data_IF_089564458686
#
_entry.id   IF_089564458686
#
_cell.length_a   1.000
_cell.length_b   1.000
_cell.length_c   1.000
_cell.angle_alpha   90.00
_cell.angle_beta   90.00
_cell.angle_gamma   90.00
#
_symmetry.space_group_name_H-M   'P 1'
#
loop_
_entity.id
_entity.type
_entity.pdbx_description
1 polymer ?
#
# COMPACT_ATOMS: atom_id res chain seq x y z
N UNK A 1 14.79 9.97 14.81
CA UNK A 1 13.98 9.17 14.08
C UNK A 1 12.80 10.00 13.80
N UNK A 2 11.83 10.51 13.43
CA UNK A 2 11.00 11.17 12.77
C UNK A 2 9.77 10.70 12.63
N UNK A 3 8.89 10.81 13.41
CA UNK A 3 7.32 10.73 13.19
C UNK A 3 7.54 10.24 12.32
N UNK A 4 7.15 11.50 11.89
CA UNK A 4 6.62 11.78 9.98
C UNK A 4 7.32 10.40 9.05
N UNK A 5 8.96 10.11 9.21
CA UNK A 5 9.25 9.07 8.55
C UNK A 5 8.74 8.04 8.90
N UNK A 6 8.52 7.46 9.97
CA UNK A 6 7.77 6.48 10.61
C UNK A 6 6.31 6.43 9.82
N UNK A 7 5.45 7.62 10.13
CA UNK A 7 3.95 7.24 9.62
C UNK A 7 4.14 7.01 8.57
N UNK A 8 5.16 7.61 7.26
CA UNK A 8 5.44 7.19 5.87
C UNK A 8 5.43 6.10 5.86
N UNK A 9 6.42 5.90 6.16
CA UNK A 9 7.03 3.87 6.08
C UNK A 9 5.81 3.14 6.59
N UNK A 10 5.48 3.39 7.43
CA UNK A 10 3.50 2.64 7.66
C UNK A 10 2.63 2.51 6.45
N UNK A 11 2.64 3.59 6.13
CA UNK A 11 1.78 3.49 5.05
C UNK A 11 1.92 2.68 4.17
N UNK A 12 3.45 2.64 3.57
CA UNK A 12 3.72 2.10 2.35
C UNK A 12 4.32 0.75 2.41
N UNK A 13 4.63 0.25 3.97
CA UNK A 13 4.69 -1.12 3.83
C UNK A 13 2.87 -1.73 4.11
N UNK A 14 1.83 -0.76 4.19
CA UNK A 14 0.81 -1.50 3.84
C UNK A 14 0.19 -1.23 2.77
N UNK A 15 0.60 -0.41 2.20
CA UNK A 15 0.61 -0.51 0.12
C UNK A 15 1.42 -1.49 -0.43
N UNK A 16 2.74 -1.98 0.18
CA UNK A 16 3.48 -2.77 -0.18
C UNK A 16 2.96 -4.29 -0.11
N UNK A 17 2.42 -4.78 1.18
CA UNK A 17 1.69 -5.84 1.74
C UNK A 17 0.60 -6.30 0.90
N UNK A 18 -0.41 -5.43 0.34
CA UNK A 18 -1.41 -5.52 -0.46
C UNK A 18 -0.66 -5.81 -1.88
N UNK A 19 0.20 -5.26 -2.01
CA UNK A 19 0.67 -5.09 -3.87
C UNK A 19 1.86 -5.81 -4.36
N UNK A 20 2.57 -6.52 -3.15
CA UNK A 20 3.31 -7.64 -3.28
C UNK A 20 2.61 -9.08 -2.24
N UNK A 21 1.51 -9.08 -2.74
CA UNK A 21 1.16 -9.98 -1.48
C UNK A 21 1.89 -11.74 -1.79
N UNK A 22 1.93 -12.32 -2.84
CA UNK A 22 2.80 -13.45 -3.03
C UNK A 22 4.35 -13.67 -3.34
N UNK A 23 4.83 -12.11 -2.79
CA UNK A 23 6.56 -12.05 -3.54
C UNK A 23 6.96 -10.61 -2.13
N UNK A 24 6.64 -11.36 -0.71
CA UNK A 24 7.01 -10.58 0.32
C UNK A 24 8.39 -10.39 0.47
N UNK A 25 9.01 -11.77 0.62
CA UNK A 25 10.41 -11.66 0.98
C UNK A 25 11.09 -11.32 -0.05
N UNK A 26 10.41 -10.87 -0.96
CA UNK A 26 11.57 -10.16 -2.21
C UNK A 26 11.14 -8.71 -2.47
N UNK A 27 10.57 -8.20 -1.15
CA UNK A 27 10.24 -6.36 -0.85
C UNK A 27 11.36 -6.02 0.33
N UNK A 28 11.45 -5.28 0.12
CA UNK A 28 12.78 -5.11 1.29
C UNK A 28 12.79 -3.25 1.53
N UNK A 29 12.48 -3.21 2.74
CA UNK A 29 12.54 -1.80 3.68
C UNK A 29 13.67 -1.55 4.57
N UNK A 30 14.40 -0.31 4.15
CA UNK A 30 15.82 0.09 4.94
C UNK A 30 15.53 1.82 5.01
N UNK A 31 15.56 2.13 6.08
CA UNK A 31 16.15 3.59 6.72
C UNK A 31 17.27 4.21 7.16
N UNK A 32 17.74 5.13 6.84
CA UNK A 32 18.63 5.94 7.01
C UNK A 32 20.10 5.39 6.72
N UNK A 33 19.98 5.49 5.14
CA UNK A 33 21.06 4.67 4.53
C UNK A 33 22.70 5.31 4.50
N UNK A 34 23.92 4.75 5.31
CA UNK A 34 24.73 5.69 6.01
C UNK A 34 25.61 6.16 4.20
N UNK A 35 25.09 5.72 3.34
CA UNK A 35 26.10 5.77 1.73
C UNK A 35 24.90 6.33 0.93
N UNK A 36 23.93 7.07 1.61
CA UNK A 36 22.88 7.32 0.12
C UNK A 36 22.79 9.01 0.25
N UNK A 37 22.37 9.90 -0.12
CA UNK A 37 21.94 11.41 -0.28
C UNK A 37 20.41 11.10 0.26
N UNK A 38 20.25 10.34 -0.75
CA UNK A 38 18.44 10.36 -0.54
C UNK A 38 18.27 8.98 0.62
N UNK A 39 18.23 9.33 1.82
CA UNK A 39 18.33 8.52 2.98
C UNK A 39 17.02 7.97 4.11
N UNK A 40 16.30 8.99 4.08
CA UNK A 40 15.30 8.77 5.02
C UNK A 40 14.54 7.27 4.81
N UNK A 41 14.32 6.47 3.60
CA UNK A 41 13.28 5.53 3.38
C UNK A 41 13.96 4.92 1.83
N UNK A 42 14.37 3.48 2.01
CA UNK A 42 14.54 3.16 1.01
C UNK A 42 13.37 1.91 0.30
N UNK A 43 13.13 2.08 -0.41
CA UNK A 43 12.19 0.52 -0.81
C UNK A 43 12.60 -0.16 -2.34
N UNK A 44 13.08 -1.80 -2.00
CA UNK A 44 13.25 -2.33 -2.79
C UNK A 44 12.25 -3.72 -3.13
N UNK A 45 11.73 -3.54 -4.74
CA UNK A 45 11.07 -4.36 -4.91
C UNK A 45 11.33 -6.14 -5.80
N UNK A 46 10.61 -6.90 -5.58
CA UNK A 46 11.04 -8.62 -6.72
C UNK A 46 12.11 -7.80 -8.07
N UNK A 47 11.63 -6.63 -8.89
CA UNK A 47 12.40 -6.86 -10.11
C UNK A 47 13.25 -5.58 -9.96
N UNK A 48 13.79 -6.03 -8.71
CA UNK A 48 15.25 -5.35 -8.26
C UNK A 48 15.19 -3.26 -8.60
N UNK A 49 13.73 -2.75 -8.72
CA UNK A 49 13.77 -1.62 -8.90
C UNK A 49 14.13 -1.04 -6.87
N UNK A 50 14.56 -0.22 -7.08
CA UNK A 50 14.58 0.91 -5.84
C UNK A 50 14.15 2.03 -5.73
N UNK A 51 13.16 2.32 -4.70
CA UNK A 51 12.61 4.03 -4.27
C UNK A 51 13.38 4.68 -3.19
N UNK A 52 14.25 5.37 -3.75
CA UNK A 52 14.81 5.75 -2.49
C UNK A 52 13.68 7.51 -1.86
N UNK A 53 13.57 7.65 -0.86
CA UNK A 53 12.77 8.57 -0.35
C UNK A 53 13.54 9.79 0.78
N UNK A 54 13.19 10.74 0.19
CA UNK A 54 13.40 11.74 1.26
C UNK A 54 12.35 12.82 1.71
N UNK A 55 12.29 12.37 3.32
CA UNK A 55 10.95 12.56 3.61
C UNK A 55 10.85 14.12 4.56
N UNK A 56 10.27 15.24 4.22
CA UNK A 56 10.46 16.74 4.32
C UNK A 56 9.09 17.02 5.53
N UNK A 57 9.00 17.25 6.69
CA UNK A 57 8.17 17.89 7.28
C UNK A 57 8.45 19.42 8.04
N UNK A 58 8.54 20.22 7.15
CA UNK A 58 9.02 21.32 7.30
C UNK A 58 8.18 22.44 6.31
N UNK A 59 8.12 23.55 6.63
CA UNK A 59 7.11 24.76 6.44
C UNK A 59 7.93 25.49 5.08
N UNK A 60 7.32 25.69 3.85
CA UNK A 60 7.78 26.19 2.85
C UNK A 60 9.03 25.66 2.17
N UNK A 61 8.98 24.26 2.16
CA UNK A 61 10.26 23.74 1.36
C UNK A 61 10.12 23.98 -0.01
N UNK A 62 10.95 24.61 -0.53
CA UNK A 62 12.08 24.51 -1.86
C UNK A 62 13.19 23.36 -2.47
N UNK A 63 13.51 23.30 -3.30
CA UNK A 63 14.76 22.43 -3.94
C UNK A 63 15.79 23.18 -3.47
N UNK A 64 16.19 24.35 -2.86
CA UNK A 64 17.36 25.15 -2.82
C UNK A 64 17.22 25.40 -1.14
N UNK A 65 16.50 24.46 -0.70
CA UNK A 65 16.38 24.34 1.01
C UNK A 65 18.05 23.59 1.57
N UNK A 66 18.36 23.67 2.19
CA UNK A 66 19.48 23.53 3.29
C UNK A 66 20.68 24.12 3.15
N UNK A 67 21.66 23.90 4.38
CA UNK A 67 22.46 25.00 4.18
C UNK A 67 24.33 24.10 4.06
N UNK A 68 24.57 23.37 4.00
CA UNK A 68 25.85 22.88 3.41
C UNK A 68 25.45 21.78 1.98
N UNK A 69 24.19 21.45 1.81
CA UNK A 69 23.76 20.45 0.73
C UNK A 69 22.53 20.83 0.60
N UNK A 70 22.38 21.25 -0.40
CA UNK A 70 20.61 22.02 -1.10
C UNK A 70 20.20 20.49 -1.59
N UNK A 71 18.01 20.30 -1.19
CA UNK A 71 17.49 19.11 -1.82
C UNK A 71 17.92 18.99 -3.20
N UNK A 72 17.94 19.64 -3.76
CA UNK A 72 18.29 19.65 -5.67
C UNK A 72 19.64 19.27 -5.49
N UNK A 73 20.50 19.37 -4.83
CA UNK A 73 21.98 18.85 -4.84
C UNK A 73 22.51 17.26 -4.19
N UNK A 74 21.41 17.00 -2.92
CA UNK A 74 21.61 15.66 -2.50
C UNK A 74 20.85 14.79 -3.57
N UNK A 75 19.59 15.03 -4.13
CA UNK A 75 19.00 14.29 -5.38
C UNK A 75 19.42 14.08 -6.59
N UNK A 76 20.55 14.88 -7.10
CA UNK A 76 21.84 14.60 -8.01
C UNK A 76 22.52 13.71 -7.84
N UNK A 77 23.55 13.89 -6.81
CA UNK A 77 24.19 12.93 -6.04
C UNK A 77 23.63 11.91 -6.31
N UNK A 78 22.42 11.40 -5.29
CA UNK A 78 21.72 9.76 -5.43
C UNK A 78 21.88 9.56 -7.19
N UNK A 79 21.24 10.46 -8.07
CA UNK A 79 21.09 10.01 -9.25
C UNK A 79 22.19 9.62 -9.72
N UNK A 80 23.58 10.20 -9.68
CA UNK A 80 24.79 10.17 -10.51
C UNK A 80 25.01 8.61 -9.73
N UNK A 81 25.16 8.42 -8.46
CA UNK A 81 25.87 6.84 -7.92
C UNK A 81 24.70 5.75 -8.30
N UNK A 82 23.55 6.04 -8.29
CA UNK A 82 22.66 4.94 -8.64
C UNK A 82 22.32 4.93 -10.23
N UNK A 83 22.75 6.22 -11.52
CA UNK A 83 23.42 5.53 -12.83
C UNK A 83 24.79 4.71 -13.00
N UNK A 84 25.57 5.07 -11.64
CA UNK A 84 27.09 4.55 -12.14
C UNK A 84 26.84 2.86 -11.73
N UNK A 85 26.33 2.85 -10.65
CA UNK A 85 25.79 1.51 -9.87
C UNK A 85 24.84 0.76 -11.04
N UNK A 86 24.34 1.25 -12.29
CA UNK A 86 23.62 0.99 -13.00
C UNK A 86 22.48 -0.03 -12.67
N UNK A 87 21.89 0.78 -11.39
CA UNK A 87 20.32 0.60 -10.37
C UNK A 87 19.17 1.29 -11.50
N UNK A 88 17.97 0.20 -11.03
CA UNK A 88 16.71 0.53 -11.82
C UNK A 88 15.78 1.17 -10.63
N UNK A 89 16.12 2.58 -10.75
CA UNK A 89 15.51 3.55 -9.69
C UNK A 89 14.35 4.47 -10.03
N UNK A 90 14.24 4.72 -8.80
CA UNK A 90 13.38 6.24 -8.58
C UNK A 90 13.72 7.12 -6.99
N UNK A 91 13.71 8.18 -7.27
CA UNK A 91 13.69 9.31 -6.65
C UNK A 91 12.55 10.02 -6.06
N UNK A 92 12.21 10.07 -5.04
CA UNK A 92 10.82 10.25 -4.27
C UNK A 92 11.16 11.60 -3.26
N UNK A 93 10.74 12.98 -3.55
CA UNK A 93 10.33 13.74 -2.04
C UNK A 93 8.83 13.80 -1.91
N UNK A 94 9.04 13.53 -0.41
CA UNK A 94 7.90 13.18 0.12
C UNK A 94 7.86 14.51 1.26
N UNK A 95 6.18 15.47 1.02
CA UNK A 95 6.32 16.60 2.00
C UNK A 95 5.15 17.03 2.51
N UNK A 96 4.70 17.25 3.52
CA UNK A 96 4.27 17.76 4.64
C UNK A 96 2.97 19.10 4.18
N UNK A 97 3.93 20.13 4.07
CA UNK A 97 3.09 21.31 3.46
C UNK A 97 2.88 21.85 2.20
N UNK A 98 1.49 21.76 1.92
CA UNK A 98 0.98 22.15 1.16
C UNK A 98 1.48 23.62 0.23
N UNK A 99 1.56 24.38 1.22
CA UNK A 99 2.44 25.59 0.63
C UNK A 99 3.82 25.70 0.31
N UNK A 100 4.44 24.43 -0.02
CA UNK A 100 5.95 24.53 -0.62
C UNK A 100 5.56 24.43 -1.92
N UNK A 101 6.91 25.38 -2.61
CA UNK A 101 7.22 25.59 -3.75
C UNK A 101 7.89 24.77 -4.54
N UNK A 102 7.59 23.36 -4.58
CA UNK A 102 8.68 22.38 -4.92
C UNK A 102 8.09 21.32 -6.15
N UNK A 103 6.62 21.82 -6.57
CA UNK A 103 6.00 21.28 -7.92
C UNK A 103 7.05 21.40 -8.90
N UNK A 104 7.54 22.11 -9.34
CA UNK A 104 8.68 22.30 -10.81
C UNK A 104 9.97 21.67 -10.29
N UNK A 105 10.50 20.76 -10.54
CA UNK A 105 11.36 19.56 -10.31
C UNK A 105 12.72 19.78 -11.19
N UNK A 106 13.32 20.35 -10.79
CA UNK A 106 14.54 20.92 -11.40
C UNK A 106 15.13 19.84 -13.00
N UNK A 107 15.15 20.12 -13.83
CA UNK A 107 15.47 19.60 -14.95
C UNK A 107 16.08 18.57 -14.96
N UNK A 108 17.41 19.14 -14.33
CA UNK A 108 18.87 18.06 -13.78
C UNK A 108 18.43 16.98 -13.09
N UNK A 109 17.28 16.78 -12.76
CA UNK A 109 16.99 15.74 -11.92
C UNK A 109 15.58 15.01 -12.52
N UNK A 110 14.57 15.76 -12.77
CA UNK A 110 13.05 15.60 -13.05
C UNK A 110 12.52 14.11 -14.04
N UNK A 111 13.86 13.39 -14.67
CA UNK A 111 13.43 12.28 -15.20
C UNK A 111 13.48 10.50 -14.83
N UNK A 112 13.84 11.26 -12.97
CA UNK A 112 14.21 10.14 -12.23
C UNK A 112 13.05 10.68 -10.72
N UNK A 113 12.94 11.76 -11.04
CA UNK A 113 12.46 11.97 -9.75
C UNK A 113 11.35 12.84 -9.66
N UNK A 114 10.51 12.15 -8.53
CA UNK A 114 8.88 12.03 -7.95
C UNK A 114 8.28 13.16 -7.18
N UNK A 115 7.17 13.89 -6.70
CA UNK A 115 6.95 15.02 -6.07
C UNK A 115 5.76 14.51 -5.21
N UNK A 116 5.24 13.91 -3.63
CA UNK A 116 4.58 13.07 -3.28
C UNK A 116 4.22 14.41 -1.66
N UNK A 117 2.76 14.62 -2.10
CA UNK A 117 2.37 15.23 -0.84
C UNK A 117 1.71 14.19 0.55
N UNK A 118 2.40 14.26 1.35
CA UNK A 118 2.13 13.46 2.41
C UNK A 118 1.61 13.62 3.99
N UNK A 119 0.12 14.18 4.07
CA UNK A 119 0.11 15.03 5.72
C UNK A 119 0.62 14.42 6.34
N UNK A 120 1.08 15.91 7.27
CA UNK A 120 1.92 15.18 9.04
C UNK A 120 0.36 15.76 9.70
N UNK A 121 0.63 14.42 11.02
CA UNK A 121 -0.82 14.95 11.68
C UNK A 121 -0.02 14.30 13.23
N UNK A 122 -0.19 15.06 14.33
CA UNK A 122 0.41 14.70 15.44
C UNK A 122 0.05 12.98 16.02
N UNK A 123 -1.13 12.42 15.94
CA UNK A 123 -0.79 11.40 16.18
C UNK A 123 -1.89 10.41 14.81
N UNK A 124 -1.20 8.98 14.93
CA UNK A 124 -1.17 7.99 13.96
C UNK A 124 -2.78 8.10 13.85
N UNK A 125 -3.49 7.95 14.58
CA UNK A 125 -5.05 8.44 14.52
C UNK A 125 -5.96 8.88 13.86
N UNK A 126 -5.66 10.30 14.34
CA UNK A 126 -5.61 11.52 13.36
C UNK A 126 -5.34 11.28 11.65
N UNK A 127 -3.95 10.92 11.57
CA UNK A 127 -3.57 10.25 10.17
C UNK A 127 -4.56 9.31 9.56
N UNK A 128 -5.10 8.26 10.51
CA UNK A 128 -5.87 7.39 9.07
C UNK A 128 -7.11 7.77 9.00
N UNK A 129 -7.97 8.89 10.12
CA UNK A 129 -8.65 9.29 9.89
C UNK A 129 -9.09 10.44 8.79
N UNK A 130 -7.87 11.77 8.88
CA UNK A 130 -8.36 12.05 7.78
C UNK A 130 -7.29 12.39 6.41
N UNK A 131 -7.06 11.08 6.39
CA UNK A 131 -6.27 10.80 5.31
C UNK A 131 -6.71 9.71 4.72
N UNK A 132 -7.53 9.72 3.63
CA UNK A 132 -8.54 8.15 3.08
C UNK A 132 -7.17 7.28 2.08
N UNK A 133 -6.14 7.99 1.55
CA UNK A 133 -5.03 7.15 1.02
C UNK A 133 -4.51 6.03 2.11
N UNK A 134 -4.26 6.62 3.46
CA UNK A 134 -3.34 5.32 4.18
C UNK A 134 -4.59 4.65 5.33
N UNK A 135 -6.16 5.04 5.34
CA UNK A 135 -6.85 4.44 6.02
C UNK A 135 -7.41 2.98 4.83
N UNK A 136 -7.36 3.28 3.47
CA UNK A 136 -7.55 2.25 2.42
C UNK A 136 -6.29 1.43 2.67
N UNK A 137 -5.34 1.64 2.71
CA UNK A 137 -3.91 1.05 2.50
C UNK A 137 -4.04 0.23 3.47
N UNK A 138 -4.61 0.23 4.93
CA UNK A 138 -4.90 -0.72 5.64
C UNK A 138 -6.40 -1.52 5.85
N UNK A 139 -6.91 -1.22 5.01
CA UNK A 139 -8.38 -1.51 4.55
C UNK A 139 -8.18 -2.85 4.14
N UNK A 140 -7.08 -2.74 3.01
CA UNK A 140 -6.91 -3.43 1.89
C UNK A 140 -6.36 -4.62 2.08
N UNK A 141 -5.16 -4.78 3.48
CA UNK A 141 -4.34 -5.76 4.52
C UNK A 141 -5.20 -6.59 6.07
N UNK A 142 -6.27 -6.15 6.20
CA UNK A 142 -7.35 -6.10 6.76
C UNK A 142 -8.15 -7.32 6.68
N UNK A 143 -8.58 -8.38 7.81
CA UNK A 143 -9.34 -9.77 6.78
C UNK A 143 -10.58 -9.08 7.63
N UNK A 144 -11.14 -7.90 8.02
CA UNK A 144 -12.51 -7.54 8.11
C UNK A 144 -13.45 -6.61 7.70
N UNK A 145 -13.82 -6.80 6.58
CA UNK A 145 -14.55 -5.91 5.37
C UNK A 145 -15.11 -5.07 6.22
N UNK A 146 -15.30 -4.80 6.71
CA UNK A 146 -16.28 -3.93 8.12
C UNK A 146 -15.42 -3.44 9.04
N UNK A 147 -14.22 -3.62 9.11
CA UNK A 147 -13.38 -2.79 9.86
C UNK A 147 -13.53 -1.85 10.39
N UNK A 148 -13.58 -1.30 12.01
CA UNK A 148 -13.83 -0.31 12.72
C UNK A 148 -12.78 0.85 12.48
N UNK A 149 -12.76 2.01 12.74
CA UNK A 149 -11.71 2.94 12.66
C UNK A 149 -10.27 2.25 13.55
N UNK A 150 -11.01 1.87 14.97
CA UNK A 150 -10.11 1.45 16.41
C UNK A 150 -9.14 0.36 15.55
N UNK A 151 -10.11 -0.40 14.69
CA UNK A 151 -9.40 -1.85 14.44
C UNK A 151 -8.12 -1.69 13.34
N UNK A 152 -8.78 -0.77 13.05
CA UNK A 152 -7.36 -0.08 11.81
C UNK A 152 -6.51 0.46 12.31
N UNK A 153 -6.93 1.44 13.41
CA UNK A 153 -5.69 2.22 14.03
C UNK A 153 -4.76 1.12 14.85
N UNK A 154 -5.42 0.09 15.14
CA UNK A 154 -4.86 -1.40 15.87
C UNK A 154 -4.04 -1.48 14.92
N UNK A 155 -3.81 -1.57 13.81
CA UNK A 155 -3.56 -2.41 12.94
C UNK A 155 -2.20 -1.90 12.47
N UNK A 156 -2.07 -0.31 12.20
CA UNK A 156 -1.28 0.22 11.15
C UNK A 156 -0.42 0.84 12.88
N UNK A 157 -0.39 0.35 14.02
CA UNK A 157 -0.15 0.68 15.74
C UNK A 157 0.71 -0.84 15.45
N UNK A 158 0.31 -1.63 15.37
CA UNK A 158 1.16 -2.89 15.08
C UNK A 158 2.46 -2.85 14.02
N UNK A 159 1.78 -2.36 12.73
CA UNK A 159 2.71 -2.59 11.56
C UNK A 159 4.18 -1.09 12.26
N UNK A 160 3.71 -0.36 12.42
CA UNK A 160 4.32 0.71 13.35
C UNK A 160 5.48 0.70 14.36
N UNK A 161 5.13 -0.50 15.23
CA UNK A 161 5.65 -1.05 16.31
C UNK A 161 6.59 -1.85 16.23
N UNK A 162 6.60 -2.79 14.69
CA UNK A 162 7.35 -3.76 13.96
C UNK A 162 8.41 -2.43 13.75
N UNK A 163 7.74 -1.69 12.75
CA UNK A 163 9.12 -1.11 11.78
C UNK A 163 9.74 -0.23 12.75
N UNK A 164 9.21 0.23 14.25
CA UNK A 164 10.47 0.90 15.12
C UNK A 164 11.11 -0.10 15.38
N UNK A 165 10.71 -1.15 15.88
CA UNK A 165 11.82 -2.53 16.64
C UNK A 165 12.64 -3.30 15.02
N UNK A 166 12.65 -2.87 14.18
CA UNK A 166 13.48 -3.09 13.50
C UNK A 166 14.79 -1.81 12.99
N UNK A 167 14.92 -0.88 13.56
CA UNK A 167 15.59 0.24 13.20
C UNK A 167 16.80 0.10 12.74
N UNK A 168 16.86 0.76 11.46
CA UNK A 168 18.57 0.69 10.57
C UNK A 168 18.87 -0.52 9.52
N UNK A 169 18.10 -1.77 10.04
CA UNK A 169 18.71 -2.33 8.74
C UNK A 169 17.77 -2.98 7.42
N UNK A 170 17.93 -3.79 7.16
CA UNK A 170 17.43 -4.19 5.45
C UNK A 170 16.26 -5.18 6.12
N UNK A 171 14.97 -4.76 6.29
CA UNK A 171 13.87 -5.88 6.62
C UNK A 171 13.06 -6.13 5.64
N UNK A 172 12.93 -8.01 5.11
CA UNK A 172 12.12 -8.50 4.24
C UNK A 172 10.51 -7.87 4.99
N UNK A 173 9.58 -7.46 3.56
CA UNK A 173 8.05 -7.42 3.95
C UNK A 173 7.76 -8.57 4.75
N UNK A 174 8.17 -10.14 4.27
CA UNK A 174 7.54 -11.25 5.14
C UNK A 174 8.28 -11.42 6.55
N UNK A 175 9.34 -10.86 7.04
CA UNK A 175 9.45 -10.62 8.39
C UNK A 175 8.59 -9.51 9.24
N UNK A 176 8.25 -8.04 8.32
CA UNK A 176 7.21 -7.38 9.26
C UNK A 176 6.23 -8.29 9.32
N UNK A 177 5.86 -8.68 8.21
CA UNK A 177 4.38 -9.46 8.81
C UNK A 177 4.35 -10.58 9.72
N UNK A 178 5.61 -11.67 9.11
CA UNK A 178 5.54 -12.63 10.71
C UNK A 178 5.75 -11.77 11.90
N UNK A 179 6.32 -10.80 11.90
CA UNK A 179 6.34 -10.34 13.52
C UNK A 179 5.03 -9.45 13.51
N UNK A 180 4.08 -8.76 13.00
CA UNK A 180 2.62 -8.53 13.50
C UNK A 180 2.15 -9.60 13.83
N UNK A 181 2.42 -10.55 12.91
CA UNK A 181 1.26 -11.76 13.11
C UNK A 181 1.75 -12.50 14.78
N UNK A 182 2.79 -12.65 15.33
CA UNK A 182 3.40 -13.00 16.27
C UNK A 182 2.79 -11.87 17.28
N UNK A 183 2.25 -11.02 17.41
CA UNK A 183 1.55 -9.41 18.14
C UNK A 183 0.47 -9.62 18.54
N UNK A 184 -0.60 -10.06 17.17
CA UNK A 184 -1.64 -10.49 17.59
C UNK A 184 -2.64 -11.59 16.31
N UNK A 185 -2.83 -12.82 16.97
CA UNK A 185 -3.29 -13.05 15.78
C UNK A 185 -5.03 -12.87 15.54
N UNK A 186 -4.85 -12.59 13.96
CA UNK A 186 -5.81 -11.77 13.60
C UNK A 186 -6.08 -10.19 13.09
N UNK A 187 -4.84 -9.79 13.62
CA UNK A 187 -5.23 -8.10 13.02
C UNK A 187 -4.45 -7.97 11.45
N UNK A 188 -3.64 -8.95 11.33
CA UNK A 188 -3.93 -8.52 9.17
C UNK A 188 -3.39 -10.30 8.92
N UNK A 189 -4.73 -10.27 8.12
CA UNK A 189 -5.39 -12.01 7.70
C UNK A 189 -3.98 -11.96 6.42
N UNK A 190 -3.02 -12.05 6.72
CA UNK A 190 -2.21 -11.82 4.97
C UNK A 190 -2.20 -13.62 4.60
N UNK A 191 -3.27 -14.42 4.46
CA UNK A 191 -3.26 -15.55 3.51
C UNK A 191 -3.28 -15.29 2.47
N UNK A 192 -2.63 -15.41 2.13
CA UNK A 192 -2.38 -15.57 0.68
C UNK A 192 -3.78 -16.71 0.06
N UNK A 193 -4.84 -16.32 0.18
CA UNK A 193 -5.79 -16.47 -1.06
C UNK A 193 -5.47 -15.95 -2.34
N UNK A 194 -5.43 -17.43 -3.41
CA UNK A 194 -4.76 -16.43 -5.14
C UNK A 194 -6.21 -15.49 -5.22
N UNK A 195 -6.09 -14.21 -5.21
CA UNK A 195 -7.42 -13.41 -5.42
C UNK A 195 -7.91 -14.32 -6.96
N UNK A 196 -8.80 -14.90 -6.48
CA UNK A 196 -9.50 -15.82 -7.63
C UNK A 196 -10.03 -14.52 -8.32
N UNK A 197 -9.73 -14.73 -9.47
CA UNK A 197 -10.52 -13.93 -10.63
C UNK A 197 -11.99 -14.25 -10.86
N UNK A 198 -12.70 -13.71 -11.26
CA UNK A 198 -14.04 -14.69 -11.66
C UNK A 198 -13.80 -14.54 -13.35
N UNK A 199 -14.21 -16.02 -13.99
CA UNK A 199 -14.15 -15.42 -15.83
C UNK A 199 -15.41 -14.70 -16.35
N UNK A 200 -14.74 -14.42 -17.23
CA UNK A 200 -15.52 -13.23 -18.01
C UNK A 200 -16.95 -13.60 -18.99
N UNK A 201 -17.11 -15.47 -19.04
CA UNK A 201 -18.37 -15.83 -18.78
C UNK A 201 -19.00 -15.90 -17.70
N UNK A 202 -18.88 -15.55 -16.49
CA UNK A 202 -19.42 -15.45 -15.43
C UNK A 202 -19.89 -14.29 -15.00
N UNK A 203 -18.45 -13.30 -15.56
CA UNK A 203 -18.98 -12.04 -15.16
C UNK A 203 -20.20 -11.54 -16.08
N UNK A 204 -20.39 -11.94 -17.41
CA UNK A 204 -21.27 -11.47 -18.46
C UNK A 204 -22.59 -12.06 -17.64
N UNK A 205 -22.76 -13.27 -16.74
CA UNK A 205 -24.04 -13.57 -16.41
C UNK A 205 -23.94 -12.66 -15.42
N UNK A 206 -23.54 -12.32 -14.54
CA UNK A 206 -23.77 -11.35 -13.32
C UNK A 206 -24.15 -9.80 -13.95
N UNK A 207 -23.08 -9.67 -14.99
CA UNK A 207 -23.68 -8.07 -15.72
C UNK A 207 -25.45 -8.00 -16.04
N UNK A 208 -25.76 -9.23 -16.77
CA UNK A 208 -26.83 -8.82 -17.38
C UNK A 208 -28.36 -9.41 -16.09
N UNK A 209 -27.99 -9.53 -14.88
CA UNK A 209 -29.02 -9.12 -14.16
C UNK A 209 -29.28 -8.05 -13.75
N UNK A 210 -30.49 -6.91 -13.46
CA UNK A 210 -30.38 -5.73 -12.93
C UNK A 210 -30.52 -5.68 -11.58
N UNK A 211 -30.02 -4.80 -11.43
CA UNK A 211 -29.37 -4.04 -9.73
C UNK A 211 -28.51 -5.58 -9.43
N UNK A 212 -27.95 -6.22 -10.02
CA UNK A 212 -26.48 -6.95 -9.71
C UNK A 212 -25.44 -6.63 -9.34
N UNK A 213 -24.96 -6.28 -8.33
CA UNK A 213 -22.95 -5.48 -8.14
C UNK A 213 -22.53 -6.35 -7.15
N UNK A 214 -21.24 -6.78 -7.57
CA UNK A 214 -20.62 -7.40 -7.34
C UNK A 214 -18.95 -7.13 -6.98
N UNK A 215 -18.23 -7.69 -6.29
CA UNK A 215 -16.41 -7.48 -5.85
C UNK A 215 -16.15 -8.93 -4.96
N UNK A 216 -15.00 -9.07 -5.71
CA UNK A 216 -14.05 -10.39 -5.10
C UNK A 216 -13.31 -9.69 -4.17
N UNK A 217 -12.68 -10.17 -3.18
CA UNK A 217 -11.85 -9.81 -2.04
C UNK A 217 -11.25 -11.55 -1.39
N UNK A 218 -10.43 -11.74 -1.80
CA UNK A 218 -9.16 -12.71 -1.91
C UNK A 218 -10.09 -14.15 -2.36
N UNK A 219 -10.55 -14.77 -2.13
CA UNK A 219 -11.56 -15.87 -2.27
C UNK A 219 -12.98 -15.42 -1.50
N UNK A 220 -13.63 -14.21 -1.68
CA UNK A 220 -14.85 -14.28 -1.21
C UNK A 220 -15.48 -13.23 -1.73
N UNK A 221 -16.62 -13.53 -2.74
CA UNK A 221 -17.55 -12.92 -3.29
C UNK A 221 -18.54 -11.95 -2.29
N UNK A 222 -18.41 -11.03 -2.23
CA UNK A 222 -19.34 -9.66 -2.06
C UNK A 222 -20.16 -9.49 -3.05
N UNK A 223 -21.51 -9.40 -2.66
CA UNK A 223 -22.59 -9.26 -3.63
C UNK A 223 -23.65 -8.07 -3.18
N UNK A 224 -24.54 -7.69 -3.79
CA UNK A 224 -25.45 -7.02 -3.49
C UNK A 224 -26.85 -6.83 -4.76
N UNK A 225 -27.87 -6.80 -4.68
CA UNK A 225 -28.46 -6.69 -5.04
C UNK A 225 -29.97 -6.35 -4.70
N UNK A 226 -30.41 -5.09 -4.57
CA UNK A 226 -31.44 -4.35 -4.29
C UNK A 226 -30.95 -3.90 -2.92
N UNK A 227 -31.70 -4.51 -1.87
CA UNK A 227 -31.55 -4.42 -0.56
C UNK A 227 -31.52 -5.69 0.23
N UNK A 228 -30.23 -6.56 -1.00
CA UNK A 228 -30.04 -7.52 -0.11
C UNK A 228 -28.88 -7.61 -0.62
N UNK A 229 -27.84 -7.91 0.04
CA UNK A 229 -26.36 -7.99 0.39
C UNK A 229 -26.34 -9.69 0.95
N UNK A 230 -25.16 -10.59 0.48
CA UNK A 230 -24.85 -11.10 0.95
C UNK A 230 -22.72 -11.43 0.53
N UNK A 231 -22.00 -12.44 1.44
CA UNK A 231 -20.92 -12.98 1.01
C UNK A 231 -21.14 -14.43 0.85
N UNK A 232 -19.77 -14.97 -0.30
CA UNK A 232 -19.93 -16.34 -0.80
C UNK A 232 -18.75 -16.72 -0.92
N UNK A 233 -18.11 -17.76 -0.19
CA UNK A 233 -16.59 -18.21 -0.84
C UNK A 233 -16.81 -18.58 -2.22
N UNK A 234 -16.12 -18.04 -3.39
CA UNK A 234 -15.88 -18.35 -4.38
C UNK A 234 -14.66 -19.38 -4.78
N UNK A 235 -15.72 -20.47 -5.22
CA UNK A 235 -14.49 -21.34 -5.37
C UNK A 235 -15.15 -21.80 -7.06
N UNK A 236 -14.34 -22.69 -7.38
CA UNK A 236 -13.98 -23.37 -8.86
C UNK A 236 -15.53 -23.88 -9.44
N UNK A 237 -15.89 -24.69 -8.19
CA UNK A 237 -17.33 -25.24 -8.47
C UNK A 237 -18.68 -24.74 -8.40
N UNK A 238 -18.50 -23.55 -7.57
CA UNK A 238 -19.31 -22.50 -7.55
C UNK A 238 -19.42 -22.11 -8.85
N UNK A 239 -18.38 -21.56 -9.48
CA UNK A 239 -18.35 -20.64 -11.03
C UNK A 239 -18.87 -21.77 -11.66
N UNK A 240 -18.19 -22.77 -11.80
CA UNK A 240 -19.10 -23.99 -12.78
C UNK A 240 -20.41 -24.15 -12.35
N UNK A 241 -20.78 -24.37 -11.18
CA UNK A 241 -22.23 -24.73 -11.14
C UNK A 241 -23.46 -23.46 -11.73
N UNK A 242 -22.84 -22.08 -11.55
CA UNK A 242 -23.04 -20.98 -12.08
C UNK A 242 -23.38 -20.89 -13.69
N UNK A 243 -22.19 -21.35 -14.68
CA UNK A 243 -21.76 -21.71 -15.60
C UNK A 243 -22.74 -22.01 -16.16
N UNK A 244 -22.75 -23.61 -15.73
CA UNK A 244 -23.83 -24.75 -16.19
C UNK A 244 -25.60 -24.15 -15.67
N UNK A 245 -25.78 -23.09 -15.05
CA UNK A 245 -27.44 -23.14 -14.25
C UNK A 245 -27.51 -21.84 -15.60
N UNK A 246 -26.20 -21.00 -15.61
CA UNK A 246 -26.58 -20.08 -16.44
C UNK A 246 -27.74 -18.96 -16.11
N UNK A 247 -27.81 -18.32 -14.87
CA UNK A 247 -29.08 -17.67 -13.96
C UNK A 247 -29.73 -16.69 -14.93
N UNK A 248 -30.59 -16.42 -15.19
CA UNK A 248 -31.10 -15.06 -15.86
C UNK A 248 -31.63 -14.19 -15.13
N UNK A 249 -32.15 -14.34 -13.62
CA UNK A 249 -32.65 -13.15 -12.92
C UNK A 249 -32.06 -13.18 -11.57
N UNK A 250 -32.22 -12.63 -10.96
CA UNK A 250 -31.38 -12.09 -9.61
C UNK A 250 -31.81 -13.32 -8.26
N UNK A 251 -32.88 -13.99 -8.87
CA UNK A 251 -33.17 -14.77 -7.37
C UNK A 251 -32.78 -16.49 -7.54
N UNK A 252 -32.93 -16.46 -9.19
CA UNK A 252 -31.92 -18.25 -8.74
C UNK A 252 -30.47 -17.71 -9.01
N UNK A 253 -29.65 -16.57 -8.97
CA UNK A 253 -28.55 -16.44 -8.97
C UNK A 253 -28.14 -16.42 -7.42
N UNK A 254 -28.98 -15.59 -6.78
CA UNK A 254 -29.01 -15.45 -5.22
C UNK A 254 -29.09 -16.64 -4.84
N UNK A 255 -29.80 -17.95 -4.84
CA UNK A 255 -30.35 -18.68 -4.15
C UNK A 255 -29.01 -19.73 -4.30
N UNK A 256 -28.75 -19.69 -5.83
CA UNK A 256 -27.08 -20.76 -6.00
C UNK A 256 -25.57 -19.62 -5.45
N UNK A 257 -26.07 -18.68 -4.53
CA UNK A 257 -25.13 -17.69 -3.80
C UNK A 257 -24.98 -17.77 -1.95
N UNK A 258 -25.91 -18.24 -1.97
CA UNK A 258 -26.78 -18.93 -0.36
C UNK A 258 -26.92 -17.60 0.12
#
# INVERSE_FOLDING_TARGET
GNTYENYYATYQIANCMFRYLEKLENVHFSSQLENAFVDDLLISTPDSHKTYHQLKNVASLTWHTGTSHTLSGDFKRQMEISSENKENFELKLIYSDQNSNITEIPIGISQYTSVVHFPFYSTLNQLILSYPPFKDAIKQITAQPEATDEVLSGIASAILGVWYSCAQESISLQQIVDDIQKMGKGYVNMVTYPTRTISQECQDIFNKIEGFTYNINGTTLYWSCGYMTGSTPWTEELESIILNINPTDKWALIELLG
#
